data_IF_561425068594
#
_entry.id   IF_561425068594
#
_cell.length_a   1.000
_cell.length_b   1.000
_cell.length_c   1.000
_cell.angle_alpha   90.00
_cell.angle_beta   90.00
_cell.angle_gamma   90.00
#
_symmetry.space_group_name_H-M   'P 1'
#
loop_
_entity.id
_entity.type
_entity.pdbx_description
1 polymer ?
#
# COMPACT_ATOMS: atom_id res chain seq x y z
N UNK A 1 24.02 -33.54 5.03
CA UNK A 1 24.60 -32.14 5.06
C UNK A 1 23.57 -31.60 5.51
N UNK A 2 23.06 -31.34 6.47
CA UNK A 2 21.77 -30.68 6.82
C UNK A 2 22.56 -28.62 6.93
N UNK A 3 21.75 -28.12 5.85
CA UNK A 3 21.78 -26.36 6.13
C UNK A 3 19.98 -25.77 5.55
N UNK A 4 19.70 -25.71 6.67
CA UNK A 4 18.46 -24.80 6.72
C UNK A 4 17.80 -24.56 8.03
N UNK A 5 17.94 -23.94 8.79
CA UNK A 5 17.05 -23.68 10.09
C UNK A 5 17.00 -22.35 10.58
N UNK A 6 18.15 -21.38 9.82
CA UNK A 6 18.12 -19.91 10.37
C UNK A 6 16.96 -19.31 9.59
N UNK A 7 16.23 -19.58 8.61
CA UNK A 7 15.42 -18.98 7.60
C UNK A 7 14.08 -18.70 8.24
N UNK A 8 13.49 -19.54 9.09
CA UNK A 8 12.21 -19.58 9.28
C UNK A 8 11.58 -18.26 10.15
N UNK A 9 13.00 -18.17 11.53
CA UNK A 9 12.90 -17.45 12.35
C UNK A 9 12.68 -15.78 12.59
N UNK A 10 13.35 -15.28 11.07
CA UNK A 10 12.69 -13.72 11.29
C UNK A 10 11.54 -13.61 10.28
N UNK A 11 10.68 -14.51 9.63
CA UNK A 11 9.32 -14.50 9.07
C UNK A 11 8.48 -14.52 10.20
N UNK A 12 8.64 -16.09 11.08
CA UNK A 12 7.97 -15.83 12.29
C UNK A 12 7.85 -14.37 13.15
N UNK A 13 8.90 -13.68 13.46
CA UNK A 13 8.98 -12.48 14.17
C UNK A 13 8.28 -11.55 13.94
N UNK A 14 8.33 -11.21 12.15
CA UNK A 14 7.72 -10.70 11.53
C UNK A 14 5.96 -10.54 11.53
N UNK A 15 5.11 -12.10 11.37
CA UNK A 15 4.08 -12.25 11.81
C UNK A 15 3.79 -11.62 13.30
N UNK A 16 4.42 -12.68 14.30
CA UNK A 16 4.26 -12.57 15.55
C UNK A 16 4.17 -10.79 16.13
N UNK A 17 4.81 -9.63 15.19
CA UNK A 17 4.82 -8.59 15.60
C UNK A 17 3.59 -7.95 14.76
N UNK A 18 3.70 -8.03 13.82
CA UNK A 18 2.28 -8.03 12.83
C UNK A 18 0.90 -8.32 13.77
N UNK A 19 0.99 -9.49 14.12
CA UNK A 19 -0.25 -10.26 14.76
C UNK A 19 -0.71 -9.23 16.66
N UNK A 20 0.21 -8.70 17.08
CA UNK A 20 0.64 -8.00 18.39
C UNK A 20 0.51 -6.37 17.72
N UNK A 21 0.61 -5.75 16.43
CA UNK A 21 0.48 -4.24 16.38
C UNK A 21 -0.73 -4.25 15.69
N UNK A 22 -1.02 -4.86 14.50
CA UNK A 22 -2.32 -4.86 13.41
C UNK A 22 -3.75 -5.26 14.02
N UNK A 23 -3.65 -5.46 15.36
CA UNK A 23 -5.42 -5.60 15.74
C UNK A 23 -5.64 -4.70 16.48
N UNK A 24 -4.90 -3.85 16.66
CA UNK A 24 -4.94 -2.82 17.58
C UNK A 24 -5.71 -1.92 16.44
N UNK A 25 -4.99 -1.59 15.02
CA UNK A 25 -5.35 -0.81 14.20
C UNK A 25 -6.56 -0.97 13.51
N UNK A 26 -6.72 -2.10 12.87
CA UNK A 26 -7.47 -2.93 12.15
C UNK A 26 -8.62 -3.58 12.74
N UNK A 27 -8.42 -4.01 14.27
CA UNK A 27 -9.37 -4.48 14.76
C UNK A 27 -10.08 -5.98 14.03
N UNK A 28 -11.47 -6.21 13.64
CA UNK A 28 -12.20 -7.03 13.40
C UNK A 28 -11.36 -7.12 12.02
N UNK A 29 -10.69 -6.55 11.10
CA UNK A 29 -10.58 -6.70 9.80
C UNK A 29 -9.31 -7.34 9.98
N UNK A 30 -8.06 -7.40 10.95
CA UNK A 30 -6.99 -8.31 10.85
C UNK A 30 -6.85 -9.26 10.12
N UNK A 31 -7.95 -10.44 10.73
CA UNK A 31 -7.36 -11.63 9.92
C UNK A 31 -8.17 -11.81 8.46
N UNK A 32 -8.78 -10.76 7.99
CA UNK A 32 -8.76 -10.87 6.62
C UNK A 32 -7.24 -10.40 5.67
N UNK A 33 -6.81 -8.93 6.30
CA UNK A 33 -5.62 -8.82 5.86
C UNK A 33 -4.44 -9.42 6.19
N UNK A 34 -4.74 -9.93 7.53
CA UNK A 34 -3.09 -11.02 7.41
C UNK A 34 -3.69 -12.48 6.78
N UNK A 35 -4.78 -13.38 6.16
CA UNK A 35 -5.00 -14.01 5.38
C UNK A 35 -4.32 -13.56 4.21
N UNK A 36 -4.39 -12.68 3.71
CA UNK A 36 -4.21 -11.99 2.42
C UNK A 36 -2.86 -11.73 2.65
N UNK A 37 -2.43 -11.41 3.24
CA UNK A 37 -0.40 -11.10 3.37
C UNK A 37 0.36 -12.64 2.79
N UNK A 38 -0.74 -13.83 4.13
CA UNK A 38 0.13 -14.89 4.16
C UNK A 38 -0.56 -15.56 2.69
N UNK A 39 -1.40 -15.07 1.75
CA UNK A 39 -1.60 -15.40 0.75
C UNK A 39 -0.90 -15.39 -0.69
N UNK A 40 -0.48 -15.92 -1.74
CA UNK A 40 0.01 -14.77 -3.25
C UNK A 40 -0.73 -13.90 -3.36
N UNK A 41 -0.04 -12.82 -3.92
CA UNK A 41 0.18 -11.75 -4.20
C UNK A 41 -0.66 -11.69 -5.77
N UNK A 42 -1.70 -11.02 -6.30
CA UNK A 42 -2.25 -10.56 -7.36
C UNK A 42 -1.03 -9.30 -8.12
N UNK A 43 -0.81 -9.91 -9.73
CA UNK A 43 0.06 -9.17 -10.35
C UNK A 43 -0.86 -8.35 -11.25
N UNK A 44 -0.05 -6.95 -11.61
CA UNK A 44 -0.55 -6.59 -12.80
C UNK A 44 0.22 -6.77 -14.02
N UNK A 45 0.11 -6.99 -15.46
CA UNK A 45 0.81 -6.70 -16.29
C UNK A 45 0.95 -5.36 -16.71
N UNK A 46 2.16 -4.39 -16.50
CA UNK A 46 2.13 -3.12 -17.02
C UNK A 46 2.45 -2.84 -18.90
N UNK A 47 2.17 -3.51 -19.46
CA UNK A 47 2.44 -3.72 -21.20
C UNK A 47 4.14 -2.30 -21.56
N UNK A 48 4.57 -2.81 -22.55
CA UNK A 48 5.29 -1.78 -22.71
C UNK A 48 5.36 -1.76 -24.11
N UNK A 49 5.01 0.10 -24.06
CA UNK A 49 4.68 0.36 -25.39
C UNK A 49 5.75 0.52 -26.04
N UNK A 50 6.75 0.37 -26.28
CA UNK A 50 8.40 0.14 -26.65
C UNK A 50 8.35 -1.49 -27.64
N UNK A 51 7.79 -1.93 -27.09
CA UNK A 51 7.89 -3.96 -27.50
C UNK A 51 6.95 -3.94 -29.03
N UNK A 52 7.36 -4.31 -30.04
CA UNK A 52 7.00 -4.64 -31.35
C UNK A 52 5.95 -5.38 -31.30
N UNK A 53 5.79 -6.62 -30.15
CA UNK A 53 4.78 -7.22 -29.77
C UNK A 53 3.60 -6.84 -29.04
N UNK A 54 3.39 -5.57 -28.84
CA UNK A 54 2.58 -4.63 -27.78
C UNK A 54 1.17 -4.99 -28.63
N UNK A 55 0.80 -4.78 -30.02
CA UNK A 55 -0.41 -4.99 -30.14
C UNK A 55 -0.80 -6.31 -30.36
N UNK A 56 0.11 -7.65 -30.60
CA UNK A 56 -0.59 -9.10 -30.57
C UNK A 56 -0.26 -9.30 -28.82
N UNK A 57 0.11 -8.77 -27.76
CA UNK A 57 0.13 -9.01 -26.41
C UNK A 57 -0.65 -8.69 -25.86
N UNK A 58 -1.02 -7.40 -26.21
CA UNK A 58 -2.85 -7.13 -25.77
C UNK A 58 -3.61 -8.01 -25.96
N UNK A 59 -4.17 -8.14 -27.41
CA UNK A 59 -5.41 -8.77 -27.61
C UNK A 59 -4.89 -10.59 -26.99
N UNK A 60 -3.57 -10.80 -26.91
CA UNK A 60 -3.24 -11.88 -26.22
C UNK A 60 -3.96 -12.37 -24.68
N UNK A 61 -3.49 -10.66 -23.99
CA UNK A 61 -4.08 -10.27 -22.19
C UNK A 61 -5.72 -10.71 -22.30
N UNK A 62 -6.14 -9.74 -23.24
CA UNK A 62 -7.87 -10.01 -23.15
C UNK A 62 -8.44 -11.28 -23.61
N UNK A 63 -7.72 -12.00 -24.74
CA UNK A 63 -8.10 -13.07 -24.58
C UNK A 63 -7.90 -14.24 -23.70
N UNK A 64 -6.93 -13.94 -22.39
CA UNK A 64 -6.72 -14.75 -21.60
C UNK A 64 -7.66 -14.33 -20.40
N UNK A 65 -8.78 -13.17 -20.08
CA UNK A 65 -9.82 -12.76 -19.43
C UNK A 65 -9.16 -11.61 -18.67
N UNK A 66 -7.91 -11.01 -18.92
CA UNK A 66 -7.45 -9.97 -18.22
C UNK A 66 -8.48 -8.44 -18.85
N UNK A 67 -8.22 -7.72 -17.91
CA UNK A 67 -8.95 -5.81 -18.08
C UNK A 67 -7.97 -4.98 -17.73
N UNK A 68 -8.11 -4.28 -18.73
CA UNK A 68 -7.27 -2.88 -18.54
C UNK A 68 -7.65 -2.21 -17.40
N UNK A 69 -7.13 -1.82 -16.22
CA UNK A 69 -7.57 -1.57 -15.06
C UNK A 69 -7.71 -0.03 -14.99
N UNK A 70 -6.75 0.64 -15.94
CA UNK A 70 -6.74 2.10 -16.20
C UNK A 70 -7.73 2.63 -17.09
N UNK A 71 -8.80 1.49 -17.97
CA UNK A 71 -9.34 2.16 -18.37
C UNK A 71 -10.73 1.08 -18.42
N UNK A 72 -11.01 0.62 -16.91
CA UNK A 72 -11.77 -0.03 -16.91
C UNK A 72 -13.03 0.70 -15.66
N UNK A 73 -14.46 0.71 -16.45
CA UNK A 73 -15.39 1.71 -16.39
C UNK A 73 -16.03 1.30 -15.19
N UNK A 74 -16.09 1.46 -14.33
CA UNK A 74 -16.64 1.08 -12.96
C UNK A 74 -18.38 1.52 -12.84
N UNK A 75 -18.83 2.89 -13.85
CA UNK A 75 -20.30 3.00 -13.87
C UNK A 75 -20.81 2.23 -14.70
N UNK A 76 -20.44 1.47 -15.54
CA UNK A 76 -21.02 0.38 -16.35
C UNK A 76 -21.35 -1.01 -16.15
N UNK A 77 -20.69 -1.82 -14.88
CA UNK A 77 -20.64 -2.42 -13.81
C UNK A 77 -21.06 -2.03 -12.63
N UNK A 78 -21.53 -0.71 -12.55
CA UNK A 78 -22.01 -0.45 -11.14
C UNK A 78 -23.81 -0.82 -11.93
N UNK A 79 -23.66 -0.21 -13.14
CA UNK A 79 -24.86 -0.26 -13.46
C UNK A 79 -25.77 -2.04 -13.82
N UNK A 80 -24.82 -2.55 -14.65
CA UNK A 80 -24.90 -3.84 -14.49
C UNK A 80 -25.32 -4.62 -13.31
N UNK A 81 -24.91 -4.55 -12.24
CA UNK A 81 -24.85 -5.19 -10.85
C UNK A 81 -26.28 -4.40 -10.06
N UNK A 82 -26.53 -3.31 -10.08
CA UNK A 82 -28.13 -2.72 -10.13
C UNK A 82 -28.79 -3.44 -10.86
N UNK A 83 -28.48 -3.78 -12.41
CA UNK A 83 -29.66 -4.51 -13.10
C UNK A 83 -29.73 -6.00 -12.23
N UNK A 84 -28.54 -6.74 -11.86
CA UNK A 84 -28.73 -7.84 -11.78
C UNK A 84 -29.07 -7.68 -9.64
N UNK A 85 -29.13 -7.14 -9.50
CA UNK A 85 -29.64 -6.95 -8.09
C UNK A 85 -31.50 -6.36 -8.33
N UNK A 86 -31.61 -5.25 -9.33
CA UNK A 86 -33.17 -5.38 -9.28
C UNK A 86 -33.89 -6.66 -10.28
N UNK A 87 -33.01 -7.08 -10.70
CA UNK A 87 -33.67 -8.73 -11.35
C UNK A 87 -34.05 -9.66 -10.34
N UNK A 88 -32.52 -10.03 -9.09
CA UNK A 88 -32.60 -10.63 -8.19
C UNK A 88 -33.87 -10.83 -6.98
N UNK A 89 -33.80 -8.84 -6.75
CA UNK A 89 -35.46 -8.61 -5.98
C UNK A 89 -36.66 -8.36 -6.69
N UNK A 90 -36.80 -8.32 -7.76
CA UNK A 90 -38.38 -8.42 -8.86
C UNK A 90 -38.69 -10.88 -9.01
N UNK A 91 -37.23 -11.52 -8.88
CA UNK A 91 -37.26 -13.10 -8.92
C UNK A 91 -37.83 -13.07 -7.31
N UNK A 92 -37.30 -12.87 -6.31
CA UNK A 92 -37.70 -12.67 -5.39
C UNK A 92 -38.72 -12.54 -4.92
N UNK A 93 -39.56 -11.13 -5.30
CA UNK A 93 -40.73 -10.71 -5.24
C UNK A 93 -41.60 -12.11 -6.04
N UNK A 94 -41.23 -12.47 -7.05
CA UNK A 94 -42.37 -13.28 -8.55
C UNK A 94 -42.26 -15.21 -7.09
N UNK A 95 -40.81 -15.11 -7.10
CA UNK A 95 -40.83 -16.69 -6.39
C UNK A 95 -41.51 -16.40 -4.82
N UNK A 96 -42.26 -15.20 -3.67
CA UNK A 96 -42.78 -15.08 -2.83
C UNK A 96 -44.08 -14.57 -3.28
N UNK A 97 -44.30 -14.36 -3.82
CA UNK A 97 -45.84 -13.76 -4.32
C UNK A 97 -46.42 -15.76 -4.93
N UNK A 98 -45.68 -16.42 -5.51
CA UNK A 98 -45.94 -17.80 -5.81
C UNK A 98 -46.38 -18.46 -4.63
N UNK A 99 -45.22 -18.72 -3.92
CA UNK A 99 -45.29 -19.20 -3.00
C UNK A 99 -46.26 -18.46 -1.78
N UNK A 100 -46.94 -17.05 -1.81
CA UNK A 100 -47.92 -17.15 -0.78
C UNK A 100 -48.83 -17.47 -1.76
N UNK A 101 -49.37 -17.36 -2.76
CA UNK A 101 -50.58 -17.89 -3.61
C UNK A 101 -50.64 -19.41 -3.23
N UNK A 102 -49.77 -20.24 -3.29
CA UNK A 102 -49.51 -21.76 -3.49
C UNK A 102 -50.32 -21.95 -2.03
N UNK A 103 -49.80 -20.93 -1.38
CA UNK A 103 -50.40 -21.60 0.60
C UNK A 103 -51.78 -20.78 0.73
N UNK A 104 -52.58 -20.02 -0.38
CA UNK A 104 -53.93 -19.40 -0.21
C UNK A 104 -55.06 -20.48 -1.20
N UNK A 105 -54.15 -21.44 -1.75
CA UNK A 105 -55.38 -22.07 -2.69
C UNK A 105 -55.43 -23.70 -1.45
N UNK A 106 -53.94 -23.73 -0.53
CA UNK A 106 -54.43 -24.89 0.02
C UNK A 106 -54.84 -24.59 1.64
N UNK A 107 -55.45 -23.53 2.14
CA UNK A 107 -55.99 -22.85 3.22
C UNK A 107 -57.58 -22.81 2.88
N UNK A 108 -58.20 -24.05 1.72
CA UNK A 108 -60.01 -23.88 1.64
C UNK A 108 -60.44 -25.35 2.25
N UNK A 109 -59.27 -26.18 2.33
CA UNK A 109 -59.74 -27.97 2.68
C UNK A 109 -59.35 -27.90 4.29
N UNK A 110 -59.78 -28.00 4.87
CA UNK A 110 -60.19 -28.84 6.35
C UNK A 110 -59.50 -27.56 7.66
N UNK A 111 -60.42 -26.94 8.78
CA UNK A 111 -61.67 -27.25 8.85
C UNK A 111 -61.09 -28.16 10.18
N UNK A 112 -61.59 -27.70 11.32
CA UNK A 112 -61.48 -28.11 13.21
C UNK A 112 -60.80 -29.45 13.59
N UNK A 113 -60.24 -29.06 14.49
CA UNK A 113 -60.57 -29.23 15.73
C UNK A 113 -59.63 -29.22 17.04
N UNK A 114 -59.60 -28.16 18.25
CA UNK A 114 -59.25 -28.45 19.28
C UNK A 114 -57.78 -29.38 19.65
N UNK A 115 -57.09 -28.76 20.56
CA UNK A 115 -56.96 -27.85 22.15
C UNK A 115 -56.36 -28.95 22.97
N UNK A 116 -55.46 -28.34 24.11
CA UNK A 116 -54.72 -29.19 24.75
C UNK A 116 -53.86 -29.58 24.97
N UNK A 117 -52.55 -28.97 25.62
CA UNK A 117 -51.95 -28.34 27.13
C UNK A 117 -51.29 -29.82 27.45
N UNK A 118 -49.91 -29.22 27.97
CA UNK A 118 -49.31 -29.70 29.27
C UNK A 118 -47.56 -29.25 29.02
N UNK A 119 -47.66 -28.72 30.19
CA UNK A 119 -45.81 -28.39 30.48
C UNK A 119 -45.56 -29.51 31.18
N UNK A 120 -43.91 -29.41 30.98
CA UNK A 120 -42.85 -29.60 33.08
C UNK A 120 -41.74 -29.21 32.46
N UNK A 121 -41.13 -28.91 33.64
CA UNK A 121 -39.98 -28.27 33.92
C UNK A 121 -38.80 -29.56 34.08
N UNK A 122 -37.70 -29.26 33.94
CA UNK A 122 -36.76 -29.65 35.27
C UNK A 122 -35.31 -28.84 35.20
N UNK A 123 -34.99 -28.22 36.44
CA UNK A 123 -33.50 -28.28 36.44
C UNK A 123 -32.40 -29.43 36.84
N UNK A 124 -30.98 -28.87 36.75
CA UNK A 124 -30.08 -28.77 37.07
C UNK A 124 -28.60 -28.28 37.49
N UNK A 125 -28.30 -28.00 38.48
CA UNK A 125 -27.25 -27.10 38.40
C UNK A 125 -25.72 -28.12 39.50
N UNK A 126 -24.28 -26.94 38.69
CA UNK A 126 -23.48 -27.28 39.39
C UNK A 126 -22.76 -27.80 39.13
N UNK A 127 -21.10 -28.28 39.26
CA UNK A 127 -19.60 -27.73 39.89
C UNK A 127 -18.90 -27.24 39.16
N UNK A 128 -18.01 -26.24 39.09
CA UNK A 128 -16.73 -25.98 38.86
C UNK A 128 -15.81 -26.70 40.10
N UNK A 129 -14.55 -27.23 39.68
CA UNK A 129 -13.39 -27.09 40.47
C UNK A 129 -12.19 -26.55 40.44
N UNK A 130 -11.54 -25.26 41.09
CA UNK A 130 -10.36 -24.66 41.13
C UNK A 130 -8.85 -25.42 42.30
N UNK A 131 -8.16 -25.96 41.59
CA UNK A 131 -7.15 -26.08 42.33
C UNK A 131 -5.51 -25.29 42.61
N UNK A 132 -5.74 -24.52 43.64
CA UNK A 132 -4.16 -23.83 44.01
C UNK A 132 -3.04 -24.69 44.79
N UNK A 133 -2.25 -24.37 44.28
CA UNK A 133 -0.54 -24.71 45.08
C UNK A 133 0.16 -24.04 45.07
N UNK A 134 0.20 -23.51 46.25
CA UNK A 134 1.19 -22.83 46.76
C UNK A 134 2.43 -23.28 48.01
N UNK A 135 3.53 -23.16 47.81
CA UNK A 135 4.64 -22.99 49.23
C UNK A 135 6.27 -22.93 49.01
N UNK A 136 6.73 -22.24 49.13
CA UNK A 136 8.12 -21.62 48.50
C UNK A 136 9.46 -22.76 49.38
N UNK A 137 10.65 -21.99 48.96
CA UNK A 137 11.43 -21.64 49.69
C UNK A 137 12.87 -21.21 49.16
N UNK A 138 13.40 -20.50 49.61
CA UNK A 138 14.82 -19.93 49.15
C UNK A 138 15.84 -19.54 48.43
N UNK A 139 17.12 -18.53 49.60
CA UNK A 139 17.55 -17.69 48.50
C UNK A 139 19.14 -17.81 47.70
N UNK A 140 18.61 -16.98 46.69
CA UNK A 140 20.42 -16.44 46.70
C UNK A 140 20.63 -15.04 45.73
N UNK A 141 21.21 -14.09 46.32
CA UNK A 141 21.00 -12.74 45.86
C UNK A 141 22.44 -12.62 45.17
N UNK A 142 22.45 -12.46 43.87
CA UNK A 142 23.52 -12.29 42.43
C UNK A 142 22.80 -10.96 42.50
N UNK A 143 23.79 -10.01 42.00
CA UNK A 143 23.68 -8.81 41.62
C UNK A 143 23.33 -8.79 40.34
N UNK A 144 21.89 -8.67 39.87
CA UNK A 144 21.15 -8.45 38.60
C UNK A 144 21.57 -6.93 37.86
N UNK A 145 22.38 -7.10 36.86
CA UNK A 145 22.11 -5.94 36.50
C UNK A 145 20.88 -5.26 35.51
N UNK A 146 20.83 -3.84 35.82
CA UNK A 146 19.50 -3.47 35.76
C UNK A 146 18.84 -3.99 34.62
N UNK A 147 17.67 -4.19 34.67
CA UNK A 147 16.70 -4.84 32.56
C UNK A 147 16.78 -4.27 32.18
N UNK A 148 17.89 -4.24 30.82
CA UNK A 148 17.06 -3.79 30.19
C UNK A 148 16.44 -3.93 29.23
N UNK A 149 15.47 -2.71 29.36
CA UNK A 149 13.67 -2.87 28.81
C UNK A 149 13.83 -3.17 27.22
N UNK A 150 13.41 -4.97 27.02
CA UNK A 150 13.32 -5.49 25.74
C UNK A 150 13.23 -4.39 24.75
N UNK A 151 14.36 -4.16 23.36
CA UNK A 151 13.68 -3.04 22.45
C UNK A 151 12.15 -3.28 22.09
N UNK A 152 11.68 -4.51 21.93
CA UNK A 152 10.26 -4.69 22.11
C UNK A 152 9.30 -3.80 22.68
N UNK A 153 9.67 -3.49 24.13
CA UNK A 153 8.79 -2.85 25.02
C UNK A 153 8.68 -1.26 24.87
N UNK A 154 9.75 -0.98 24.26
CA UNK A 154 10.14 0.50 24.01
C UNK A 154 9.75 0.42 22.75
N UNK A 155 9.68 -0.28 21.68
CA UNK A 155 9.05 -0.36 20.40
C UNK A 155 7.27 -0.24 20.66
N UNK A 156 6.56 -1.43 21.35
CA UNK A 156 4.87 -1.05 22.09
C UNK A 156 5.02 0.49 22.39
N UNK A 157 5.60 0.85 23.66
CA UNK A 157 5.69 1.88 24.01
C UNK A 157 5.55 3.02 23.24
N UNK A 158 6.52 3.11 21.93
CA UNK A 158 6.27 3.87 21.20
C UNK A 158 5.12 3.53 19.74
N UNK A 159 4.49 2.23 19.69
CA UNK A 159 3.04 2.65 19.22
C UNK A 159 1.94 3.01 19.79
N UNK A 160 2.06 2.31 20.88
CA UNK A 160 1.03 2.80 22.16
C UNK A 160 1.20 4.73 22.25
N UNK A 161 2.06 5.29 22.61
CA UNK A 161 2.15 6.83 22.55
C UNK A 161 2.01 7.27 20.86
N UNK A 162 2.14 6.39 19.95
CA UNK A 162 1.35 7.26 18.27
C UNK A 162 -0.19 6.98 18.50
N UNK A 163 -0.40 5.69 18.95
CA UNK A 163 -1.66 5.42 18.97
C UNK A 163 -2.47 6.30 19.62
N UNK A 164 -2.16 6.81 20.89
CA UNK A 164 -2.63 8.12 21.37
C UNK A 164 -2.30 9.81 20.98
N UNK A 165 -0.91 9.90 20.27
CA UNK A 165 -0.85 10.74 19.53
C UNK A 165 -1.85 11.15 18.45
N UNK A 166 -2.29 10.37 17.74
CA UNK A 166 -3.06 10.38 16.64
C UNK A 166 -4.26 11.11 16.87
N UNK A 167 -4.98 11.17 18.05
CA UNK A 167 -6.30 11.80 18.45
C UNK A 167 -5.84 13.33 18.93
N UNK A 168 -4.37 14.40 18.11
CA UNK A 168 -3.88 15.18 18.37
C UNK A 168 -4.76 16.03 16.58
N UNK A 169 -6.17 16.64 16.79
CA UNK A 169 -6.60 17.17 15.23
C UNK A 169 -5.30 17.45 14.21
N UNK A 170 -6.11 17.83 13.04
CA UNK A 170 -5.01 17.61 12.02
C UNK A 170 -4.72 19.02 11.70
N UNK A 171 -3.06 18.35 12.04
CA UNK A 171 -1.84 19.50 12.29
C UNK A 171 -1.23 20.44 10.55
N UNK A 172 -1.87 19.25 9.81
CA UNK A 172 -1.66 19.95 8.58
C UNK A 172 -2.81 20.25 7.52
N UNK A 173 -2.88 21.15 6.54
CA UNK A 173 -3.97 21.38 5.60
C UNK A 173 -3.99 20.26 4.85
N UNK A 174 -5.38 19.64 4.44
CA UNK A 174 -6.05 18.83 3.84
C UNK A 174 -7.02 19.96 2.38
N UNK A 175 -6.39 19.61 1.36
CA UNK A 175 -7.13 20.36 0.19
C UNK A 175 -7.81 19.61 -0.87
N UNK A 176 -8.71 19.78 -1.65
CA UNK A 176 -9.44 18.37 -2.41
C UNK A 176 -9.62 18.64 -3.73
N UNK A 177 -8.33 19.28 -4.35
CA UNK A 177 -7.85 19.76 -5.88
C UNK A 177 -8.27 18.66 -6.70
N UNK A 178 -7.56 17.56 -6.33
CA UNK A 178 -8.29 16.44 -7.24
C UNK A 178 -9.87 16.04 -7.44
N UNK A 179 -10.55 16.90 -6.62
CA UNK A 179 -12.32 16.52 -6.74
C UNK A 179 -12.84 16.04 -8.23
N UNK A 180 -12.30 17.20 -9.06
CA UNK A 180 -12.84 17.12 -10.48
C UNK A 180 -11.93 16.59 -11.93
N UNK A 181 -11.07 15.67 -10.76
CA UNK A 181 -9.83 14.95 -11.69
C UNK A 181 -10.58 13.83 -12.21
N UNK A 182 -10.54 14.14 -13.78
CA UNK A 182 -10.92 12.99 -15.16
C UNK A 182 -10.03 11.52 -15.02
N UNK A 183 -10.41 10.91 -13.95
CA UNK A 183 -9.36 9.95 -14.18
C UNK A 183 -9.49 8.72 -14.79
N UNK A 184 -10.21 9.28 -15.93
CA UNK A 184 -10.62 8.22 -17.43
C UNK A 184 -9.61 9.05 -18.38
N UNK A 185 -9.06 10.43 -18.35
CA UNK A 185 -7.99 11.23 -19.30
C UNK A 185 -6.96 9.99 -19.10
N UNK A 186 -6.52 9.08 -19.54
CA UNK A 186 -5.15 8.28 -19.52
C UNK A 186 -4.52 8.01 -21.00
N UNK A 187 -3.45 8.73 -21.07
CA UNK A 187 -2.83 8.39 -21.81
C UNK A 187 -2.62 7.02 -22.39
N UNK A 188 -2.93 7.29 -23.89
CA UNK A 188 -3.58 6.17 -24.76
C UNK A 188 -2.52 4.88 -25.04
N UNK A 189 -1.25 5.45 -24.80
CA UNK A 189 -0.37 4.35 -24.74
C UNK A 189 0.19 3.35 -23.78
N UNK A 190 -0.56 3.73 -22.64
CA UNK A 190 -0.12 3.52 -20.73
C UNK A 190 -1.32 2.61 -20.36
N UNK A 191 -0.81 1.00 -20.37
CA UNK A 191 -1.75 0.24 -20.27
C UNK A 191 -1.60 -0.93 -18.97
N UNK A 192 -2.21 -1.32 -18.30
CA UNK A 192 -1.93 -2.00 -17.42
C UNK A 192 -3.41 -3.13 -16.96
N UNK A 193 -2.72 -4.15 -17.47
CA UNK A 193 -3.89 -5.41 -17.23
C UNK A 193 -3.71 -6.28 -15.59
N UNK A 194 -4.98 -6.68 -15.28
CA UNK A 194 -5.03 -7.45 -13.75
C UNK A 194 -6.27 -8.67 -14.14
N UNK A 195 -6.39 -9.54 -14.01
CA UNK A 195 -7.30 -10.38 -14.04
C UNK A 195 -8.60 -9.97 -12.90
N UNK A 196 -9.85 -9.67 -13.45
CA UNK A 196 -11.03 -9.84 -12.77
C UNK A 196 -10.79 -9.87 -10.85
N UNK A 197 -11.69 -9.40 -10.25
CA UNK A 197 -12.02 -9.52 -8.74
C UNK A 197 -12.42 -11.57 -8.70
N UNK A 198 -11.69 -12.04 -7.11
CA UNK A 198 -11.80 -12.99 -7.48
C UNK A 198 -11.10 -14.12 -7.89
N UNK A 199 -10.65 -13.86 -9.46
CA UNK A 199 -9.89 -14.06 -10.01
C UNK A 199 -8.40 -14.16 -9.89
N UNK A 200 -7.72 -15.36 -9.50
CA UNK A 200 -6.77 -16.03 -9.21
C UNK A 200 -5.26 -16.33 -10.24
N UNK A 201 -5.91 -15.93 -11.72
CA UNK A 201 -4.94 -16.36 -12.56
C UNK A 201 -3.66 -15.49 -12.72
N UNK A 202 -2.79 -16.32 -13.22
CA UNK A 202 -1.32 -15.52 -13.25
C UNK A 202 -0.88 -15.17 -14.77
N UNK A 203 -0.53 -13.87 -14.97
CA UNK A 203 0.19 -13.66 -15.98
C UNK A 203 1.41 -14.46 -15.99
N UNK A 204 1.76 -15.51 -17.54
CA UNK A 204 3.13 -16.07 -18.09
C UNK A 204 4.29 -14.97 -17.60
N UNK A 205 5.07 -15.68 -17.74
CA UNK A 205 6.42 -14.97 -17.45
C UNK A 205 6.23 -13.99 -19.04
N UNK A 206 7.09 -12.76 -18.85
CA UNK A 206 7.28 -11.99 -19.74
C UNK A 206 8.54 -12.30 -20.87
N UNK A 207 8.21 -12.09 -22.42
CA UNK A 207 8.96 -12.61 -23.14
C UNK A 207 9.63 -11.36 -23.68
N UNK A 208 10.92 -11.68 -24.60
CA UNK A 208 11.44 -10.26 -25.03
C UNK A 208 11.09 -10.59 -26.81
N UNK A 209 10.60 -9.63 -27.10
CA UNK A 209 10.80 -9.48 -28.85
C UNK A 209 11.56 -9.72 -29.55
N UNK A 210 11.61 -9.21 -30.86
CA UNK A 210 12.50 -9.37 -31.50
C UNK A 210 14.14 -7.74 -31.47
N UNK A 211 13.35 -6.46 -30.71
CA UNK A 211 14.04 -5.81 -30.60
C UNK A 211 14.95 -6.15 -28.76
N UNK A 212 14.68 -6.84 -28.60
CA UNK A 212 15.33 -7.42 -26.80
C UNK A 212 14.95 -7.27 -25.67
N UNK A 213 13.28 -6.78 -26.05
CA UNK A 213 12.67 -5.79 -25.57
C UNK A 213 11.48 -6.50 -24.63
N UNK A 214 11.26 -6.38 -23.27
CA UNK A 214 10.13 -7.01 -23.21
C UNK A 214 8.75 -6.95 -22.90
N UNK A 215 7.82 -7.67 -23.26
CA UNK A 215 6.30 -7.31 -23.69
C UNK A 215 5.59 -6.31 -22.98
N UNK A 216 6.00 -7.16 -21.54
CA UNK A 216 4.95 -6.33 -20.33
C UNK A 216 6.18 -6.34 -19.30
N UNK A 217 6.07 -5.74 -17.92
CA UNK A 217 6.39 -5.69 -16.59
C UNK A 217 5.13 -6.43 -15.75
N UNK A 218 5.79 -7.25 -14.89
CA UNK A 218 4.61 -7.57 -13.85
C UNK A 218 5.36 -7.39 -12.87
N UNK A 219 4.37 -6.38 -11.70
CA UNK A 219 4.26 -5.86 -10.33
C UNK A 219 3.06 -5.88 -9.69
N UNK A 220 3.12 -5.29 -8.71
CA UNK A 220 1.87 -5.00 -7.57
C UNK A 220 1.32 -4.23 -8.11
N UNK A 221 0.05 -4.42 -8.40
CA UNK A 221 -1.25 -3.24 -8.85
C UNK A 221 -1.46 -1.92 -8.00
N UNK A 222 -1.01 -2.37 -6.56
CA UNK A 222 -1.21 -1.13 -5.96
C UNK A 222 -0.22 0.35 -6.24
N UNK A 223 0.80 -0.43 -6.65
CA UNK A 223 1.63 0.61 -7.35
C UNK A 223 1.77 1.46 -8.50
N UNK A 224 0.23 1.33 -8.79
CA UNK A 224 0.36 2.15 -9.60
C UNK A 224 -0.39 3.06 -9.52
N UNK A 225 -1.11 3.34 -7.81
CA UNK A 225 -1.80 4.32 -7.44
C UNK A 225 -1.06 5.59 -6.95
N UNK A 226 0.20 5.13 -6.83
CA UNK A 226 1.45 6.53 -6.44
C UNK A 226 1.87 7.09 -7.72
N UNK A 227 1.63 6.52 -8.86
CA UNK A 227 2.23 7.28 -9.94
C UNK A 227 0.75 7.92 -10.62
N UNK A 228 -0.83 7.64 -10.81
CA UNK A 228 -1.71 7.92 -11.21
C UNK A 228 -1.85 8.92 -10.06
N UNK A 229 -1.47 9.21 -8.79
CA UNK A 229 -1.13 10.63 -7.97
C UNK A 229 -0.29 11.21 -8.21
N UNK A 230 0.53 11.13 -8.67
CA UNK A 230 1.90 11.75 -8.76
C UNK A 230 1.62 13.23 -10.52
N UNK A 231 0.71 12.19 -11.22
CA UNK A 231 -0.05 13.58 -12.01
C UNK A 231 0.97 13.68 -12.77
N UNK A 232 2.04 13.00 -13.80
CA UNK A 232 3.58 13.56 -14.21
C UNK A 232 2.34 14.55 -15.78
N UNK A 233 3.11 15.05 -16.32
CA UNK A 233 2.86 15.69 -17.36
C UNK A 233 4.14 15.82 -18.06
N UNK A 234 3.51 16.34 -19.89
CA UNK A 234 4.97 16.34 -20.32
C UNK A 234 5.43 17.36 -20.03
N UNK A 235 6.68 17.38 -20.65
CA UNK A 235 8.02 18.89 -20.16
C UNK A 235 8.39 18.56 -18.10
N UNK A 236 7.27 18.12 -17.55
CA UNK A 236 8.02 17.85 -16.01
C UNK A 236 9.68 17.35 -16.10
N UNK A 237 10.20 17.85 -14.93
CA UNK A 237 11.30 16.83 -14.45
C UNK A 237 11.00 16.33 -13.16
N UNK A 238 10.99 14.78 -13.04
CA UNK A 238 10.78 14.02 -12.48
C UNK A 238 12.23 13.09 -11.50
N UNK A 239 11.91 13.28 -10.03
CA UNK A 239 12.50 12.39 -9.64
C UNK A 239 11.92 11.66 -8.94
N UNK A 240 12.74 9.96 -9.20
CA UNK A 240 12.31 8.72 -8.10
C UNK A 240 13.74 8.47 -7.06
N UNK A 241 13.13 9.09 -5.99
CA UNK A 241 14.32 9.74 -4.90
C UNK A 241 14.65 7.87 -4.64
N UNK A 242 14.27 6.92 -4.66
CA UNK A 242 14.34 5.90 -3.83
C UNK A 242 13.86 4.41 -4.56
N UNK A 243 14.95 4.49 -6.02
CA UNK A 243 14.28 3.88 -7.05
C UNK A 243 13.45 2.68 -7.56
N UNK A 244 14.94 1.76 -7.12
CA UNK A 244 15.17 0.26 -7.18
C UNK A 244 14.16 -0.40 -6.53
N UNK A 245 14.04 -1.80 -7.15
CA UNK A 245 14.03 -1.58 -8.70
C UNK A 245 13.64 -1.64 -9.71
N UNK A 246 12.71 -0.43 -9.77
CA UNK A 246 12.37 0.54 -11.26
C UNK A 246 10.56 0.17 -10.95
N UNK A 247 10.27 -0.24 -10.50
CA UNK A 247 8.91 -1.15 -11.51
C UNK A 247 7.91 0.34 -11.04
N UNK A 248 8.08 1.32 -10.38
CA UNK A 248 7.55 2.63 -9.93
C UNK A 248 8.17 3.60 -10.95
N UNK A 249 9.36 3.83 -11.14
CA UNK A 249 10.09 4.68 -12.45
C UNK A 249 9.55 3.97 -13.60
N UNK A 250 9.59 3.14 -14.00
CA UNK A 250 8.95 2.25 -15.43
C UNK A 250 7.81 3.05 -15.59
N UNK A 251 6.83 2.78 -14.55
CA UNK A 251 5.19 3.10 -14.62
C UNK A 251 5.40 4.47 -14.91
N UNK A 252 6.24 5.42 -14.11
CA UNK A 252 6.47 6.62 -14.46
C UNK A 252 6.54 6.73 -15.90
N UNK A 253 7.36 6.44 -16.24
CA UNK A 253 7.90 6.99 -17.78
C UNK A 253 7.18 6.11 -19.26
N UNK A 254 6.27 4.64 -18.45
CA UNK A 254 5.47 4.15 -19.83
C UNK A 254 4.02 5.27 -19.57
N UNK A 255 3.60 5.72 -18.69
CA UNK A 255 2.66 6.86 -18.34
C UNK A 255 2.80 8.71 -19.05
N UNK A 256 4.22 8.85 -18.78
CA UNK A 256 4.46 10.18 -19.71
C UNK A 256 6.22 10.01 -20.08
N UNK A 257 5.75 9.25 -21.58
CA UNK A 257 7.05 8.96 -22.39
C UNK A 257 7.97 10.31 -22.51
N UNK A 258 9.07 9.77 -22.71
CA UNK A 258 10.24 11.13 -22.95
C UNK A 258 10.16 12.34 -22.28
N UNK A 259 9.54 12.43 -20.76
CA UNK A 259 10.20 13.29 -20.32
C UNK A 259 11.33 13.43 -19.47
N UNK A 260 11.94 14.33 -18.59
CA UNK A 260 13.28 13.84 -17.83
C UNK A 260 12.89 13.15 -16.28
N UNK A 261 13.35 11.73 -16.16
CA UNK A 261 13.16 11.35 -15.00
C UNK A 261 14.97 10.74 -14.30
N UNK A 262 14.80 11.41 -13.14
CA UNK A 262 15.95 11.28 -12.47
C UNK A 262 15.45 9.63 -11.22
N UNK A 263 16.66 8.47 -11.83
CA UNK A 263 16.10 7.34 -10.48
C UNK A 263 17.09 7.21 -9.63
N UNK A 264 17.36 7.74 -8.51
CA UNK A 264 18.04 7.59 -7.31
C UNK A 264 17.79 6.26 -6.58
N UNK A 265 19.14 5.20 -6.13
CA UNK A 265 19.11 4.49 -4.96
C UNK A 265 20.33 4.42 -4.51
N UNK A 266 20.37 4.40 -3.33
CA UNK A 266 21.61 3.95 -2.25
C UNK A 266 22.04 2.37 -2.84
N UNK A 267 21.48 1.59 -2.88
CA UNK A 267 21.98 0.62 -2.81
C UNK A 267 22.43 0.13 -4.44
N UNK A 268 23.89 -0.41 -3.95
CA UNK A 268 24.25 -0.62 -5.59
C UNK A 268 23.40 -2.00 -5.86
N UNK A 269 22.93 -3.06 -5.25
CA UNK A 269 22.89 -4.16 -6.30
C UNK A 269 21.20 -3.85 -6.58
N UNK A 270 20.71 -3.40 -6.02
CA UNK A 270 19.16 -2.79 -6.15
C UNK A 270 19.43 -2.19 -7.32
N UNK A 271 20.08 -0.99 -7.54
CA UNK A 271 20.36 -0.14 -8.66
C UNK A 271 21.00 -0.56 -10.06
N UNK A 272 21.62 -1.65 -9.88
CA UNK A 272 21.79 -2.66 -10.85
C UNK A 272 20.56 -2.96 -11.48
N UNK A 273 19.82 -3.82 -10.84
CA UNK A 273 18.54 -4.43 -11.31
C UNK A 273 17.04 -3.05 -11.33
N UNK A 274 17.50 -2.46 -11.03
CA UNK A 274 16.76 -0.92 -11.60
C UNK A 274 17.49 -0.29 -13.26
N UNK A 275 18.78 -0.31 -13.37
CA UNK A 275 19.33 -0.73 -14.77
C UNK A 275 19.01 -1.67 -15.63
N UNK A 276 18.65 -2.85 -15.08
CA UNK A 276 18.48 -3.68 -16.08
C UNK A 276 16.97 -4.02 -16.65
N UNK A 277 16.38 -3.65 -15.65
CA UNK A 277 14.82 -3.41 -15.75
C UNK A 277 14.60 -2.50 -17.25
N UNK A 278 15.20 -1.66 -16.66
CA UNK A 278 15.01 0.16 -17.73
C UNK A 278 15.65 -0.48 -19.32
N UNK A 279 16.56 -1.55 -19.20
CA UNK A 279 17.46 -1.90 -20.34
C UNK A 279 16.93 -2.55 -20.72
N UNK A 280 16.00 -3.54 -20.52
CA UNK A 280 15.34 -4.62 -20.69
C UNK A 280 14.02 -4.36 -21.47
N UNK A 281 13.51 -2.84 -21.10
CA UNK A 281 12.09 -2.63 -21.37
C UNK A 281 12.28 -1.30 -22.34
N UNK A 282 13.28 -0.39 -22.14
CA UNK A 282 13.33 0.86 -23.25
C UNK A 282 14.32 0.84 -24.05
N UNK A 283 13.87 1.31 -25.17
CA UNK A 283 15.02 1.40 -26.28
C UNK A 283 16.44 2.40 -25.75
N UNK A 284 17.28 1.98 -26.07
CA UNK A 284 19.09 2.59 -25.51
C UNK A 284 19.24 3.82 -25.97
N UNK A 285 18.23 4.83 -26.99
CA UNK A 285 18.51 5.99 -27.60
C UNK A 285 17.87 7.09 -26.84
N UNK A 286 16.37 6.01 -26.38
CA UNK A 286 15.73 7.04 -25.50
C UNK A 286 15.88 6.77 -24.08
N UNK A 287 16.40 5.49 -23.38
CA UNK A 287 16.90 5.10 -22.12
C UNK A 287 18.26 6.43 -22.10
N UNK A 288 19.06 6.55 -23.15
CA UNK A 288 20.53 7.41 -22.74
C UNK A 288 19.96 9.24 -23.11
N UNK A 289 18.68 9.68 -23.08
CA UNK A 289 18.84 10.97 -23.58
C UNK A 289 17.42 11.09 -22.45
N UNK A 290 16.78 10.47 -21.98
CA UNK A 290 15.71 10.69 -20.81
C UNK A 290 15.55 10.56 -19.49
N UNK A 291 16.51 9.73 -19.23
CA UNK A 291 16.59 8.87 -18.03
C UNK A 291 18.01 8.93 -17.39
N UNK A 292 18.26 9.56 -16.07
CA UNK A 292 19.69 9.57 -15.58
C UNK A 292 19.38 8.82 -14.14
N UNK A 293 20.03 7.68 -14.24
CA UNK A 293 20.76 6.90 -13.21
C UNK A 293 21.11 7.09 -12.04
N UNK A 294 21.44 7.71 -10.82
CA UNK A 294 22.36 8.12 -9.73
C UNK A 294 21.93 7.35 -8.49
N UNK A 295 23.27 7.13 -8.09
CA UNK A 295 23.61 6.40 -7.15
C UNK A 295 24.01 7.45 -6.02
N UNK A 296 22.96 7.58 -4.80
CA UNK A 296 23.29 8.48 -4.25
C UNK A 296 22.47 8.38 -2.52
N UNK A 297 22.67 9.11 -1.37
CA UNK A 297 21.76 9.08 0.19
C UNK A 297 20.89 10.21 -0.73
N UNK A 298 19.27 9.53 -0.83
CA UNK A 298 18.21 10.29 -0.78
C UNK A 298 18.25 11.17 -0.12
N UNK A 299 18.87 11.39 1.14
CA UNK A 299 18.51 12.67 2.22
C UNK A 299 19.38 13.56 2.28
N UNK A 300 20.19 13.43 1.44
CA UNK A 300 21.21 14.79 0.93
C UNK A 300 20.88 15.08 -0.68
N UNK A 301 19.61 14.89 -1.34
CA UNK A 301 19.34 15.11 -2.55
C UNK A 301 18.75 16.82 -2.48
N UNK A 302 17.53 16.60 -1.97
CA UNK A 302 17.39 18.01 -1.69
C UNK A 302 18.15 19.32 -1.27
N UNK A 303 19.62 19.17 -0.80
CA UNK A 303 20.14 20.15 -0.39
C UNK A 303 21.17 20.29 -1.60
N UNK A 304 21.47 19.21 -2.41
CA UNK A 304 22.65 19.18 -3.84
C UNK A 304 21.72 19.98 -5.23
N UNK A 305 20.28 19.58 -5.10
CA UNK A 305 19.58 19.68 -6.25
C UNK A 305 17.66 20.26 -5.56
N UNK A 306 18.47 21.45 -4.88
CA UNK A 306 17.07 21.97 -4.36
C UNK A 306 16.09 22.73 -5.33
N UNK A 307 14.62 22.88 -5.05
CA UNK A 307 13.62 23.18 -5.89
C UNK A 307 13.93 22.53 -7.81
N UNK A 308 14.41 21.46 -7.70
CA UNK A 308 15.07 21.38 -9.34
C UNK A 308 13.92 20.39 -10.16
N UNK A 309 12.77 19.97 -9.05
CA UNK A 309 11.89 19.23 -9.89
C UNK A 309 10.17 19.14 -9.53
N UNK A 310 9.55 18.88 -10.85
CA UNK A 310 7.72 19.52 -10.98
C UNK A 310 7.63 18.19 -10.08
N UNK A 311 7.66 17.32 -10.29
CA UNK A 311 7.46 15.98 -9.61
C UNK A 311 8.13 15.31 -9.06
N UNK A 312 8.24 14.64 -7.93
CA UNK A 312 8.68 13.77 -6.78
C UNK A 312 8.37 12.92 -6.32
N UNK A 313 8.59 11.13 -6.64
CA UNK A 313 8.34 10.23 -6.20
C UNK A 313 9.05 9.89 -4.77
N UNK A 314 8.78 9.36 -3.37
CA UNK A 314 9.75 9.26 -2.47
C UNK A 314 8.57 7.84 -2.30
N UNK A 315 9.48 6.82 -2.80
CA UNK A 315 9.08 5.38 -2.45
C UNK A 315 10.04 4.73 -1.18
N UNK A 316 9.74 4.54 -0.11
CA UNK A 316 11.25 4.95 0.88
C UNK A 316 11.45 3.31 1.05
N UNK A 317 12.35 2.75 1.80
CA UNK A 317 12.36 1.78 2.41
C UNK A 317 11.39 1.60 3.39
N UNK A 318 10.93 0.45 4.32
CA UNK A 318 10.05 0.12 4.98
C UNK A 318 9.74 -1.11 5.66
N UNK A 319 9.34 -1.54 6.36
CA UNK A 319 9.04 -2.66 7.22
C UNK A 319 8.84 -4.13 5.86
N UNK A 320 8.01 -3.22 4.38
CA UNK A 320 7.97 -4.29 3.86
C UNK A 320 6.90 -5.06 3.81
N UNK A 321 5.95 -5.24 4.55
CA UNK A 321 5.18 -6.40 5.67
C UNK A 321 5.28 -7.52 4.61
N UNK A 322 4.18 -7.47 3.40
CA UNK A 322 4.36 -8.80 2.57
C UNK A 322 5.48 -9.71 2.07
N UNK A 323 6.71 -8.67 1.78
CA UNK A 323 7.98 -8.85 1.61
C UNK A 323 8.94 -9.94 3.12
N UNK A 324 8.68 -9.38 4.16
CA UNK A 324 9.17 -9.28 5.46
C UNK A 324 8.74 -11.11 5.63
N UNK A 325 7.04 -11.39 5.40
CA UNK A 325 6.94 -12.89 5.32
C UNK A 325 6.85 -13.84 4.20
N UNK A 326 7.88 -13.48 3.55
CA UNK A 326 8.35 -14.25 2.34
C UNK A 326 9.63 -14.48 2.33
N UNK A 327 10.16 -13.37 2.79
CA UNK A 327 11.94 -13.42 2.61
C UNK A 327 12.59 -13.88 3.92
N UNK A 328 13.77 -14.82 4.07
CA UNK A 328 14.34 -15.16 5.76
C UNK A 328 14.94 -13.78 6.01
N UNK A 329 16.01 -12.91 4.81
CA UNK A 329 16.75 -11.90 5.08
C UNK A 329 15.65 -10.71 5.50
N UNK A 330 14.78 -10.40 5.97
CA UNK A 330 14.30 -9.51 6.13
C UNK A 330 15.06 -8.40 7.52
N UNK A 331 13.73 -7.64 7.77
CA UNK A 331 13.81 -6.09 8.32
C UNK A 331 14.12 -6.95 10.07
N UNK A 332 13.11 -7.65 10.54
CA UNK A 332 12.72 -7.88 11.54
C UNK A 332 13.37 -9.54 12.64
N UNK A 333 14.63 -9.42 10.94
CA UNK A 333 16.10 -10.21 11.98
C UNK A 333 16.24 -9.84 13.06
N UNK A 334 16.60 -10.79 14.53
CA UNK A 334 17.43 -9.76 15.66
C UNK A 334 18.57 -8.95 15.45
N UNK A 335 18.86 -8.89 14.58
CA UNK A 335 20.43 -8.88 14.16
C UNK A 335 20.17 -6.72 13.29
N UNK A 336 18.93 -6.85 12.86
CA UNK A 336 18.38 -5.01 12.18
C UNK A 336 17.49 -4.53 13.09
N UNK A 337 17.20 -4.88 14.67
CA UNK A 337 16.24 -4.58 15.34
C UNK A 337 16.34 -3.00 15.72
N UNK A 338 17.98 -2.30 15.26
CA UNK A 338 18.16 -1.33 15.61
C UNK A 338 17.50 0.06 14.28
N UNK A 339 18.04 -0.79 13.17
CA UNK A 339 17.75 -0.51 11.76
C UNK A 339 15.74 -0.13 11.40
N UNK A 340 14.98 -1.57 12.18
CA UNK A 340 14.07 -1.41 12.28
C UNK A 340 12.92 -0.81 12.75
N UNK A 341 13.88 0.30 13.82
CA UNK A 341 13.44 1.37 15.04
C UNK A 341 14.03 2.57 14.04
N UNK A 342 14.82 2.59 13.57
CA UNK A 342 15.47 3.94 13.07
C UNK A 342 14.51 4.18 11.60
N UNK A 343 13.57 3.25 10.86
CA UNK A 343 13.20 3.61 9.73
C UNK A 343 11.93 4.84 9.66
N UNK A 344 11.32 4.98 10.56
CA UNK A 344 10.37 6.38 10.50
C UNK A 344 11.41 7.89 10.60
N UNK A 345 12.22 7.87 11.43
CA UNK A 345 12.91 9.07 11.21
C UNK A 345 14.15 8.86 10.30
N UNK A 346 14.52 7.75 9.13
CA UNK A 346 15.28 7.71 8.15
C UNK A 346 14.25 7.70 6.85
N UNK A 347 12.86 7.53 6.55
CA UNK A 347 11.78 8.09 5.71
C UNK A 347 11.63 9.43 6.01
N UNK A 348 11.11 9.72 7.24
CA UNK A 348 11.22 11.28 7.26
C UNK A 348 12.82 12.38 6.59
N UNK A 349 13.59 11.70 6.91
CA UNK A 349 14.75 12.67 6.48
C UNK A 349 14.61 12.52 4.84
N UNK A 350 14.26 11.49 4.23
CA UNK A 350 14.33 11.14 2.85
C UNK A 350 13.14 12.17 2.66
N UNK A 351 11.78 11.96 2.82
CA UNK A 351 10.38 13.07 2.27
C UNK A 351 11.09 14.29 2.86
N UNK A 352 11.72 14.66 3.96
CA UNK A 352 12.13 16.35 3.79
C UNK A 352 12.92 16.43 2.36
N UNK A 353 14.08 15.88 2.29
CA UNK A 353 14.84 15.89 0.93
C UNK A 353 14.00 15.82 0.02
N UNK A 354 13.33 15.25 -0.31
CA UNK A 354 11.81 15.04 -1.63
C UNK A 354 11.15 16.44 -1.47
N UNK A 355 11.31 16.74 -0.69
CA UNK A 355 10.07 18.42 -0.58
C UNK A 355 10.86 19.28 -0.64
N UNK A 356 12.30 19.61 -0.22
CA UNK A 356 13.33 20.47 -0.23
C UNK A 356 14.16 20.39 -2.04
N UNK A 357 13.59 19.32 -2.75
CA UNK A 357 14.11 19.30 -4.03
C UNK A 357 12.99 19.06 -5.06
N UNK A 358 11.79 19.42 -4.54
CA UNK A 358 11.04 19.54 -5.33
C UNK A 358 10.62 21.41 -5.85
N UNK A 359 10.19 21.90 -6.63
CA UNK A 359 9.49 22.71 -7.06
C UNK A 359 8.73 23.45 -6.15
N UNK A 360 8.41 24.61 -5.90
CA UNK A 360 7.07 25.48 -5.25
C UNK A 360 6.27 24.93 -6.55
N UNK A 361 5.09 24.55 -5.59
CA UNK A 361 3.78 24.71 -6.60
C UNK A 361 3.88 23.37 -7.63
N UNK A 362 5.03 22.51 -7.23
CA UNK A 362 5.42 20.87 -7.58
C UNK A 362 4.90 19.69 -6.63
N UNK A 363 4.45 18.60 -6.91
CA UNK A 363 3.89 17.60 -6.32
C UNK A 363 5.13 16.37 -6.01
N UNK A 364 5.11 16.44 -4.09
CA UNK A 364 5.46 14.83 -3.95
C UNK A 364 4.70 14.35 -3.63
N UNK A 365 4.76 12.56 -4.11
CA UNK A 365 3.95 11.37 -3.44
C UNK A 365 5.41 10.68 -3.01
N UNK A 366 4.36 10.93 -1.34
CA UNK A 366 5.32 9.27 -0.34
C UNK A 366 4.65 8.36 -0.57
N UNK A 367 5.26 7.41 -0.89
CA UNK A 367 4.41 5.90 -0.35
C UNK A 367 5.35 4.98 0.05
N UNK A 368 5.11 4.11 0.40
CA UNK A 368 5.49 2.46 1.61
C UNK A 368 4.67 1.41 1.38
N UNK A 369 5.38 0.14 1.63
CA UNK A 369 4.86 -0.94 1.91
C UNK A 369 4.33 -1.64 2.41
N UNK A 370 4.01 -1.04 3.82
CA UNK A 370 4.03 -1.10 5.17
C UNK A 370 2.15 -0.34 5.74
N UNK A 371 2.02 -1.73 6.39
CA UNK A 371 0.49 -1.08 7.05
C UNK A 371 1.01 -0.21 8.00
N UNK A 372 1.88 -0.54 8.89
CA UNK A 372 2.58 0.66 10.03
C UNK A 372 2.21 1.81 9.98
N UNK A 373 1.19 3.15 10.87
CA UNK A 373 0.82 4.07 11.05
C UNK A 373 2.29 4.88 11.29
N UNK A 374 3.39 4.60 12.21
CA UNK A 374 4.28 5.20 12.52
C UNK A 374 5.20 5.35 10.82
N UNK A 375 4.85 4.95 9.88
CA UNK A 375 6.27 4.65 8.61
C UNK A 375 5.02 4.97 7.93
N UNK A 376 3.85 5.49 8.28
CA UNK A 376 3.04 6.15 7.04
C UNK A 376 2.88 7.80 7.38
N UNK A 377 1.26 8.02 8.37
CA UNK A 377 0.84 8.94 8.36
C UNK A 377 1.94 9.81 9.40
N UNK A 378 2.49 8.96 10.49
CA UNK A 378 3.28 9.70 10.90
C UNK A 378 4.63 10.22 10.95
N UNK A 379 5.49 9.21 9.71
CA UNK A 379 6.28 10.61 8.79
C UNK A 379 5.48 11.65 8.20
N UNK A 380 4.79 11.45 7.62
CA UNK A 380 3.98 12.55 6.79
C UNK A 380 3.46 14.01 8.05
N UNK A 381 2.82 13.61 8.49
CA UNK A 381 2.75 14.80 9.78
C UNK A 381 3.80 15.30 10.33
N UNK A 382 5.41 14.83 10.95
CA UNK A 382 6.37 14.71 11.42
C UNK A 382 7.39 15.89 10.54
N UNK A 383 7.17 15.53 8.92
CA UNK A 383 8.02 15.78 7.86
C UNK A 383 7.86 17.31 7.86
N UNK A 384 6.60 17.56 7.73
CA UNK A 384 5.61 18.88 7.36
C UNK A 384 6.21 19.81 8.55
N UNK A 385 5.01 19.04 9.82
CA UNK A 385 5.42 19.77 10.82
C UNK A 385 7.35 20.69 10.95
N UNK A 386 8.45 19.93 10.50
CA UNK A 386 9.72 20.30 10.79
C UNK A 386 10.25 21.23 9.95
N UNK A 387 9.46 20.97 8.76
CA UNK A 387 9.94 21.89 7.43
C UNK A 387 9.14 23.30 7.61
N UNK A 388 7.80 23.34 8.78
CA UNK A 388 7.24 24.67 8.86
C UNK A 388 7.75 24.81 10.06
N UNK A 389 8.39 23.95 11.15
CA UNK A 389 9.12 25.03 12.00
C UNK A 389 10.32 25.03 12.10
N UNK A 390 10.90 25.35 10.82
CA UNK A 390 12.45 25.85 10.78
C UNK A 390 12.34 27.66 11.24
N UNK A 391 11.95 27.98 11.81
CA UNK A 391 12.38 28.72 12.98
C UNK A 391 12.96 28.51 13.95
N UNK A 392 13.83 29.42 14.36
CA UNK A 392 15.07 29.39 15.82
C UNK A 392 14.88 28.48 16.23
N UNK A 393 16.52 28.03 16.58
CA UNK A 393 17.24 27.68 17.68
C UNK A 393 18.32 26.14 16.54
N UNK A 394 18.90 26.24 15.91
CA UNK A 394 20.01 25.94 16.10
C UNK A 394 21.45 26.09 14.77
N UNK A 395 22.12 26.93 15.62
CA UNK A 395 23.79 27.12 14.56
C UNK A 395 24.12 25.72 13.66
N UNK A 396 23.22 24.86 12.68
CA UNK A 396 24.02 24.25 12.04
C UNK A 396 24.85 25.00 10.62
N UNK A 397 26.06 25.14 10.17
CA UNK A 397 26.70 26.15 9.42
C UNK A 397 25.79 25.91 7.93
N UNK A 398 25.08 26.43 7.19
CA UNK A 398 24.93 26.23 6.02
C UNK A 398 23.63 26.76 5.24
N UNK A 399 22.54 27.06 6.52
CA UNK A 399 21.29 27.09 5.79
C UNK A 399 20.72 28.64 6.43
N UNK A 400 20.79 30.17 5.55
CA UNK A 400 20.28 30.92 6.17
C UNK A 400 18.49 31.14 6.80
N UNK A 401 18.67 32.02 7.27
CA UNK A 401 17.47 32.00 8.56
C UNK A 401 16.46 32.12 8.15
N UNK A 402 15.42 32.12 7.10
CA UNK A 402 14.41 32.25 6.42
C UNK A 402 13.58 31.45 5.56
N UNK A 403 13.84 29.74 5.92
CA UNK A 403 13.43 29.00 4.77
C UNK A 403 12.55 27.94 5.06
N UNK A 404 11.39 28.12 5.60
CA UNK A 404 10.02 27.63 5.92
C UNK A 404 9.06 27.31 4.91
N UNK A 405 9.08 25.85 4.74
CA UNK A 405 8.69 25.39 3.27
C UNK A 405 7.28 24.63 4.40
N UNK A 406 5.97 25.51 3.40
CA UNK A 406 4.80 24.51 3.80
C UNK A 406 4.41 24.43 2.82
N UNK A 407 3.64 23.16 2.98
CA UNK A 407 3.16 22.15 2.45
C UNK A 407 1.74 21.94 2.76
N UNK A 408 0.66 21.51 1.76
CA UNK A 408 -0.34 20.84 1.89
C UNK A 408 -0.36 19.74 1.10
N UNK A 409 -1.49 18.54 1.95
CA UNK A 409 -1.74 17.50 1.72
C UNK A 409 -2.96 17.18 0.72
N UNK A 410 -2.84 17.22 -0.29
CA UNK A 410 -4.20 17.12 -1.43
C UNK A 410 -4.79 15.65 -1.20
N UNK A 411 -6.19 15.76 -0.61
CA UNK A 411 -6.95 14.93 -1.01
C UNK A 411 -7.00 13.71 -2.15
N UNK A 412 -7.00 12.47 -1.95
CA UNK A 412 -6.91 11.01 -3.04
C UNK A 412 -8.20 10.31 -2.78
N UNK A 413 -9.26 11.16 -1.98
CA UNK A 413 -10.17 10.23 -2.02
C UNK A 413 -11.41 9.91 -3.52
N UNK A 414 -10.92 11.10 -4.49
CA UNK A 414 -11.82 10.86 -5.94
C UNK A 414 -10.97 9.80 -6.74
N UNK A 415 -9.41 9.63 -6.38
CA UNK A 415 -8.73 8.20 -6.59
C UNK A 415 -9.12 7.08 -6.37
N UNK A 416 -9.25 6.98 -4.59
CA UNK A 416 -9.88 5.93 -4.20
C UNK A 416 -11.35 5.15 -4.58
N UNK A 417 -12.20 6.39 -4.80
CA UNK A 417 -13.40 5.71 -5.19
C UNK A 417 -13.46 5.75 -6.93
N UNK A 418 -12.61 5.98 -7.49
CA UNK A 418 -12.12 5.25 -9.31
C UNK A 418 -11.78 4.05 -9.32
N UNK A 419 -10.82 3.85 -8.24
CA UNK A 419 -10.16 2.78 -8.33
C UNK A 419 -11.14 1.31 -7.10
N UNK A 420 -11.95 1.78 -6.36
CA UNK A 420 -12.70 0.98 -5.56
C UNK A 420 -13.23 -0.66 -5.95
N UNK A 421 -13.52 -0.46 -7.13
CA UNK A 421 -13.48 -1.88 -7.51
C UNK A 421 -12.31 -2.88 -7.45
N UNK A 422 -10.96 -2.41 -7.55
CA UNK A 422 -9.50 -3.12 -7.85
C UNK A 422 -9.31 -3.41 -5.98
N UNK A 423 -9.39 -2.16 -5.52
CA UNK A 423 -8.12 -1.79 -4.08
C UNK A 423 -9.25 -1.40 -3.27
N UNK A 424 -9.16 -2.25 -2.17
CA UNK A 424 -10.09 -2.37 -1.12
C UNK A 424 -8.90 -1.05 0.21
N UNK A 425 -9.24 0.14 -0.10
CA UNK A 425 -8.64 0.88 0.77
C UNK A 425 -8.96 0.82 2.28
N UNK A 426 -8.35 1.50 3.15
CA UNK A 426 -8.43 1.55 4.84
C UNK A 426 -9.40 2.95 4.83
N UNK A 427 -10.75 3.02 5.59
CA UNK A 427 -11.53 4.15 5.76
C UNK A 427 -11.18 5.27 6.69
N UNK A 428 -10.16 4.75 7.15
CA UNK A 428 -10.05 5.89 8.47
C UNK A 428 -8.46 6.68 8.61
N UNK A 429 -7.35 6.21 7.11
CA UNK A 429 -6.25 7.53 7.20
C UNK A 429 -6.58 8.66 7.22
N UNK A 430 -5.90 9.24 8.08
CA UNK A 430 -6.12 10.73 8.24
C UNK A 430 -4.88 11.18 6.94
N UNK A 431 -4.02 10.97 6.54
CA UNK A 431 -3.74 11.83 5.45
C UNK A 431 -3.17 10.43 4.19
N UNK A 432 -3.40 11.12 3.43
CA UNK A 432 -3.23 10.13 2.33
C UNK A 432 -4.21 8.90 2.15
N UNK A 433 -4.07 7.64 1.38
CA UNK A 433 -4.34 6.23 1.08
C UNK A 433 -3.55 5.31 1.56
N UNK A 434 -4.25 4.35 2.02
CA UNK A 434 -3.47 2.94 2.53
C UNK A 434 -4.82 1.55 1.76
N UNK A 435 -4.34 1.38 0.67
CA UNK A 435 -4.24 -0.44 0.31
C UNK A 435 -4.16 -1.27 1.34
N UNK A 436 -5.46 -1.69 1.74
CA UNK A 436 -5.22 -3.40 2.01
C UNK A 436 -5.29 -4.43 1.32
N UNK A 437 -4.16 -5.27 1.61
CA UNK A 437 -4.61 -6.42 0.87
C UNK A 437 -5.95 -7.32 1.23
N UNK A 438 -6.69 -8.00 0.49
CA UNK A 438 -7.60 -8.65 0.59
C UNK A 438 -8.03 -10.21 -0.40
N UNK A 439 -8.30 -11.16 0.00
CA UNK A 439 -7.92 -12.64 -0.49
C UNK A 439 -8.48 -12.01 -1.81
N UNK A 440 -9.91 -11.68 -2.67
CA UNK A 440 -10.67 -11.23 -3.59
C UNK A 440 -9.55 -10.10 -4.99
N UNK A 441 -8.74 -9.51 -4.24
CA UNK A 441 -8.00 -8.76 -5.08
C UNK A 441 -7.06 -8.26 -4.45
N UNK A 442 -5.54 -9.70 -4.70
CA UNK A 442 -4.41 -9.34 -3.04
C UNK A 442 -3.20 -8.49 -3.71
N UNK A 443 -4.16 -7.12 -3.76
CA UNK A 443 -2.59 -6.29 -3.96
C UNK A 443 -2.47 -5.55 -2.78
N UNK A 444 -1.26 -5.03 -2.45
CA UNK A 444 -0.61 -3.95 -1.64
C UNK A 444 0.06 -5.12 -0.44
N UNK A 445 0.21 -4.30 0.89
CA UNK A 445 0.11 -3.62 1.19
C UNK A 445 0.79 -2.10 0.27
N UNK A 446 0.26 -1.26 0.13
CA UNK A 446 0.60 0.23 0.00
C UNK A 446 -0.18 1.39 0.43
N UNK A 447 0.38 2.31 1.51
CA UNK A 447 0.07 3.75 1.51
C UNK A 447 0.96 4.65 0.77
N UNK A 448 0.14 5.74 0.44
CA UNK A 448 0.83 6.52 -0.26
C UNK A 448 0.41 8.04 -0.03
N UNK A 449 0.84 9.66 -0.18
CA UNK A 449 0.13 10.57 0.21
C UNK A 449 0.44 12.19 -0.47
N UNK A 450 -0.03 12.40 -1.58
CA UNK A 450 0.22 13.16 -1.93
C UNK A 450 0.21 15.02 -1.65
N UNK A 451 1.57 15.43 -1.54
CA UNK A 451 1.89 16.57 -0.89
C UNK A 451 2.06 17.18 -1.81
N UNK A 452 1.75 18.81 -1.90
CA UNK A 452 1.93 20.26 -2.53
C UNK A 452 2.99 20.83 -1.93
N UNK A 453 4.27 21.41 -2.41
CA UNK A 453 5.01 22.04 -1.73
C UNK A 453 4.46 23.78 -2.32
N UNK A 454 4.27 24.46 -1.30
CA UNK A 454 3.53 26.05 -1.57
C UNK A 454 4.44 26.72 -2.00
N UNK A 455 5.90 27.06 -1.17
CA UNK A 455 6.57 27.89 -1.26
C UNK A 455 8.31 27.31 -1.59
#
# INVERSE_FOLDING_TARGET
MFSSHHGSHSNELALEYFDFAYPLIFHRHWPSIRLALLSLPKPVALLNPYSLSNKNIKQKLIEQGSIDMLRFDNEKLREEFKLIQEQISKSDSEYGIKKLLEQKENRKLLGTSDLIDEQEEMNHEEEEEEEEINEDDDMNTFNQPEPVKRLDELYKQALEQQAQSVIKGNVVSIVDDDKERDYRKIPPSWHVYTFPRSNMSRFEPAKTDELGLLDYYCMDGACVLPVIALDVQPFHSVLDLCSAPGGKALNIFHMCPYIQLTCNDIDNSRSKRLVEVFTQTIPKDILAKHIKFIKGDGCLFGAREPASFDRVLVDVPCTSDRHALLTAFNIFSKKRIHERVELPAYQRKLLESAIRACKPGGIVVYSTCTLAPVQNEGVVERAIENLSSTTSNKRSRGYKENDSIKCEIISTQSLEKHYSYFFDFHAKTRYGSLVLPHISNNFGPLYFCKIRRIN
#
